data_IF_852828970994
#
_entry.id   IF_852828970994
#
_cell.length_a   1.000
_cell.length_b   1.000
_cell.length_c   1.000
_cell.angle_alpha   90.00
_cell.angle_beta   90.00
_cell.angle_gamma   90.00
#
_symmetry.space_group_name_H-M   'P 1'
#
loop_
_entity.id
_entity.type
_entity.pdbx_description
1 polymer ?
#
# COMPACT_ATOMS: atom_id res chain seq x y z
N UNK A 1 0.27 18.15 -12.00
CA UNK A 1 0.53 17.81 -10.37
C UNK A 1 0.76 16.32 -11.28
N UNK A 2 1.61 15.63 -10.45
CA UNK A 2 1.86 13.95 -10.28
C UNK A 2 1.94 13.53 -8.87
N UNK A 3 0.59 12.86 -8.98
CA UNK A 3 0.35 12.14 -7.63
C UNK A 3 1.03 10.83 -7.11
N UNK A 4 2.45 10.86 -6.85
CA UNK A 4 3.35 9.42 -6.73
C UNK A 4 3.15 9.05 -5.32
N UNK A 5 2.88 9.86 -4.61
CA UNK A 5 3.15 9.32 -2.76
C UNK A 5 1.37 8.90 -2.38
N UNK A 6 0.99 7.89 -2.20
CA UNK A 6 0.06 7.04 -1.65
C UNK A 6 -0.96 7.37 -0.73
N UNK A 7 -1.26 8.06 -0.50
CA UNK A 7 -2.21 8.58 0.97
C UNK A 7 -3.74 7.70 1.65
N UNK A 8 -3.60 6.42 0.89
CA UNK A 8 -4.62 5.31 1.52
C UNK A 8 -3.89 4.22 2.16
N UNK A 9 -2.85 4.29 2.30
CA UNK A 9 -1.53 3.38 2.84
C UNK A 9 -0.82 3.77 3.53
N UNK A 10 -0.56 2.98 4.83
CA UNK A 10 0.89 3.29 5.67
C UNK A 10 1.95 2.91 5.40
N UNK A 11 2.35 2.46 4.24
CA UNK A 11 3.63 1.66 3.89
C UNK A 11 3.97 3.48 3.17
N UNK A 12 5.84 2.75 3.02
CA UNK A 12 6.57 3.63 2.57
C UNK A 12 6.40 3.89 1.35
N UNK A 13 6.44 4.83 0.45
CA UNK A 13 6.14 4.39 -1.03
C UNK A 13 7.37 4.45 -1.61
N UNK A 14 7.56 3.50 -2.69
CA UNK A 14 8.63 2.86 -3.17
C UNK A 14 9.12 4.30 -4.02
N UNK A 15 10.07 4.71 -3.82
CA UNK A 15 10.97 6.64 -3.96
C UNK A 15 11.23 5.96 -5.45
N UNK A 16 12.24 4.98 -5.77
CA UNK A 16 12.75 4.39 -6.90
C UNK A 16 11.39 4.32 -8.37
N UNK A 17 10.57 3.58 -7.86
CA UNK A 17 9.49 4.00 -9.01
C UNK A 17 8.58 4.81 -8.97
N UNK A 18 8.64 6.11 -7.68
CA UNK A 18 7.82 7.52 -8.13
C UNK A 18 8.98 8.20 -8.98
N UNK A 19 10.42 8.13 -9.26
CA UNK A 19 11.60 8.54 -9.82
C UNK A 19 11.33 8.56 -10.93
N UNK A 20 11.24 7.02 -11.76
CA UNK A 20 11.05 6.80 -13.23
C UNK A 20 9.68 6.80 -13.52
N UNK A 21 8.69 7.48 -12.88
CA UNK A 21 7.31 8.26 -13.61
C UNK A 21 7.25 9.55 -13.69
N UNK A 22 8.15 10.04 -12.44
CA UNK A 22 8.75 11.50 -12.91
C UNK A 22 9.27 11.62 -13.84
N UNK A 23 10.10 11.23 -13.98
CA UNK A 23 11.18 11.46 -15.07
C UNK A 23 10.41 11.13 -16.83
N UNK A 24 9.57 10.21 -16.74
CA UNK A 24 8.48 9.85 -17.10
C UNK A 24 7.43 11.32 -17.71
N UNK A 25 6.94 11.48 -16.98
CA UNK A 25 6.34 13.06 -16.52
C UNK A 25 7.17 14.43 -17.56
N UNK A 26 8.13 14.08 -16.93
CA UNK A 26 9.07 15.42 -17.18
C UNK A 26 9.27 15.02 -18.54
N UNK A 27 9.92 14.07 -19.36
CA UNK A 27 9.69 14.17 -20.63
C UNK A 27 9.18 14.29 -21.86
N UNK A 28 7.74 14.48 -20.86
CA UNK A 28 6.33 14.88 -21.82
C UNK A 28 5.86 15.38 -21.71
N UNK A 29 5.86 16.27 -20.21
CA UNK A 29 5.15 17.46 -20.14
C UNK A 29 5.65 18.84 -20.88
N UNK A 30 5.33 19.75 -21.14
CA UNK A 30 5.14 21.10 -21.91
C UNK A 30 5.75 21.98 -20.92
N UNK A 31 5.51 21.92 -19.36
CA UNK A 31 5.53 22.68 -18.21
C UNK A 31 5.93 22.34 -17.12
N UNK A 32 6.27 22.85 -16.10
CA UNK A 32 6.64 22.35 -14.76
C UNK A 32 5.75 21.03 -13.93
N UNK A 33 6.62 20.48 -13.37
CA UNK A 33 5.86 19.26 -12.91
C UNK A 33 5.70 19.37 -11.65
N UNK A 34 4.73 19.45 -11.05
CA UNK A 34 4.41 19.40 -9.32
C UNK A 34 3.95 18.43 -8.96
N UNK A 35 5.07 18.12 -7.72
CA UNK A 35 4.81 16.66 -7.05
C UNK A 35 3.78 16.26 -5.76
N UNK A 36 3.24 15.52 -5.68
CA UNK A 36 2.02 15.50 -4.21
C UNK A 36 1.78 14.08 -4.09
N UNK A 37 0.41 14.01 -3.35
CA UNK A 37 -0.11 12.55 -2.90
C UNK A 37 -1.15 12.58 -3.80
N UNK A 38 -1.22 10.56 -4.37
CA UNK A 38 -2.58 10.37 -5.35
C UNK A 38 -3.20 10.25 -4.57
N UNK A 39 -3.74 10.71 -3.68
CA UNK A 39 -4.73 11.15 -2.31
C UNK A 39 -4.40 11.88 -1.42
N UNK A 40 -5.83 12.53 -0.76
CA UNK A 40 -5.65 13.25 0.94
C UNK A 40 -4.81 12.00 1.65
N UNK A 41 -4.51 12.77 2.98
CA UNK A 41 -3.70 12.05 3.90
C UNK A 41 -4.68 11.85 5.24
N UNK A 42 -6.08 12.24 4.32
CA UNK A 42 -6.80 12.41 5.61
C UNK A 42 -7.02 10.76 6.40
N UNK A 43 -6.38 9.44 5.31
CA UNK A 43 -6.81 8.16 5.96
C UNK A 43 -5.58 7.50 6.48
N UNK A 44 -4.30 8.27 6.71
CA UNK A 44 -3.33 8.01 7.30
C UNK A 44 -2.95 8.30 8.72
N UNK A 45 -2.58 7.75 9.70
CA UNK A 45 -1.87 8.10 11.11
C UNK A 45 -1.44 9.75 10.72
N UNK A 46 -1.39 10.17 11.71
CA UNK A 46 -0.42 11.58 11.57
C UNK A 46 1.47 11.33 11.69
N UNK A 47 1.69 10.77 12.38
CA UNK A 47 3.26 10.66 12.87
C UNK A 47 3.26 9.17 13.40
N UNK A 48 4.16 8.61 12.68
CA UNK A 48 5.35 7.10 12.80
C UNK A 48 5.80 7.20 14.28
N UNK A 49 6.74 8.66 14.03
CA UNK A 49 7.28 8.23 15.52
C UNK A 49 6.83 8.67 16.67
N UNK A 50 5.78 8.92 17.03
CA UNK A 50 5.09 8.88 18.25
C UNK A 50 4.86 7.35 18.25
N UNK A 51 4.32 6.24 17.32
CA UNK A 51 4.44 4.86 17.83
C UNK A 51 5.05 4.13 18.29
N UNK A 52 5.20 4.54 19.71
CA UNK A 52 6.73 3.63 20.60
C UNK A 52 6.42 2.28 20.90
N UNK A 53 5.30 1.35 20.96
CA UNK A 53 5.11 0.24 20.78
C UNK A 53 5.25 -0.47 19.68
N UNK A 54 5.28 -0.10 18.36
CA UNK A 54 5.91 -0.40 17.21
C UNK A 54 7.51 -1.30 17.21
N UNK A 55 7.26 -2.54 16.68
CA UNK A 55 8.92 -3.09 16.49
C UNK A 55 9.62 -2.22 15.51
N UNK A 56 10.78 -1.75 16.04
CA UNK A 56 11.12 -1.05 15.29
C UNK A 56 11.52 -1.02 13.35
N UNK A 57 11.54 -2.92 13.07
CA UNK A 57 11.96 -2.97 11.83
C UNK A 57 10.56 -2.55 11.36
N UNK A 58 9.40 -2.60 11.69
CA UNK A 58 7.89 -2.50 11.18
C UNK A 58 7.65 -0.92 10.93
N UNK A 59 8.35 -0.22 12.06
CA UNK A 59 8.39 1.18 12.35
C UNK A 59 9.30 2.21 10.98
N UNK A 60 10.24 1.26 10.83
CA UNK A 60 11.21 1.53 9.45
C UNK A 60 10.03 1.38 8.17
N UNK A 61 8.82 0.40 8.19
CA UNK A 61 8.24 0.18 6.69
C UNK A 61 7.30 1.16 6.67
N UNK A 62 6.82 1.72 7.63
CA UNK A 62 5.53 2.63 7.83
C UNK A 62 6.08 4.20 7.40
N UNK A 63 5.37 4.82 6.72
CA UNK A 63 4.90 6.10 6.41
C UNK A 63 3.65 6.75 6.94
N UNK A 64 3.40 7.46 7.80
CA UNK A 64 2.01 8.39 7.77
C UNK A 64 2.41 9.65 7.44
N UNK A 65 1.20 10.61 7.53
CA UNK A 65 1.52 11.57 7.10
C UNK A 65 2.20 12.82 6.96
N UNK A 66 3.25 12.48 8.05
CA UNK A 66 4.41 13.52 8.30
C UNK A 66 5.58 12.77 7.38
N UNK A 67 5.63 11.70 7.64
CA UNK A 67 7.06 10.81 6.94
C UNK A 67 6.65 11.02 4.84
N UNK A 68 5.06 10.80 4.73
CA UNK A 68 4.60 10.67 3.51
C UNK A 68 4.67 12.57 3.07
N UNK A 69 4.65 13.75 3.59
CA UNK A 69 4.92 15.03 3.36
C UNK A 69 6.44 15.33 3.60
N UNK A 70 7.72 14.80 4.00
CA UNK A 70 8.73 14.53 3.93
C UNK A 70 9.45 13.28 2.16
N UNK A 71 8.43 12.40 1.94
CA UNK A 71 8.67 11.86 0.63
C UNK A 71 8.37 12.83 -0.42
N UNK A 72 6.99 13.38 -0.44
CA UNK A 72 6.81 14.42 -1.59
C UNK A 72 7.68 15.26 -1.36
N UNK A 73 8.58 16.45 -0.45
CA UNK A 73 9.39 16.75 -0.35
C UNK A 73 10.87 16.83 -1.09
N UNK A 74 11.00 15.35 -0.73
CA UNK A 74 12.31 15.00 -0.99
C UNK A 74 12.20 14.77 -2.99
N UNK A 75 11.11 14.22 -3.04
CA UNK A 75 10.73 14.11 -4.38
C UNK A 75 10.80 15.02 -5.45
N UNK A 76 10.10 16.26 -4.93
CA UNK A 76 9.91 17.72 -5.62
C UNK A 76 11.56 18.27 -5.77
N UNK A 77 12.16 18.04 -4.82
CA UNK A 77 13.98 18.49 -4.73
C UNK A 77 14.51 17.44 -5.84
N UNK A 78 14.21 16.33 -5.67
CA UNK A 78 15.14 15.57 -6.68
C UNK A 78 14.42 16.10 -8.44
N UNK A 79 13.09 16.43 -8.53
CA UNK A 79 12.80 16.80 -9.96
C UNK A 79 13.34 18.24 -10.37
N UNK A 80 13.73 19.27 -9.10
CA UNK A 80 14.01 20.41 -9.25
C UNK A 80 15.51 20.57 -9.39
N UNK A 81 16.13 20.09 -8.15
CA UNK A 81 17.63 20.06 -8.40
C UNK A 81 18.33 18.88 -8.99
N UNK A 82 17.87 18.10 -9.38
CA UNK A 82 18.76 16.58 -10.09
C UNK A 82 18.62 15.62 -8.61
N UNK A 83 18.59 14.38 -9.03
CA UNK A 83 18.29 13.25 -8.21
C UNK A 83 19.42 12.81 -7.44
N UNK A 84 20.33 13.38 -8.18
CA UNK A 84 21.63 13.20 -7.06
C UNK A 84 21.90 13.98 -5.74
N UNK A 85 20.71 14.79 -5.63
CA UNK A 85 20.69 15.63 -4.42
C UNK A 85 20.02 15.03 -3.41
N UNK A 86 19.25 14.00 -3.54
CA UNK A 86 18.45 12.73 -3.09
C UNK A 86 18.44 11.74 -2.78
N UNK A 87 20.05 11.43 -3.64
CA UNK A 87 20.46 10.01 -3.65
C UNK A 87 20.78 9.19 -2.34
N UNK A 88 20.96 9.90 -1.58
CA UNK A 88 21.39 9.03 0.62
C UNK A 88 19.91 8.58 0.63
N UNK A 89 18.81 9.16 0.81
CA UNK A 89 17.30 9.26 0.92
C UNK A 89 17.05 8.03 -0.29
N UNK A 90 16.92 7.99 -1.41
CA UNK A 90 16.43 6.95 -2.34
C UNK A 90 17.63 5.28 -2.07
N UNK A 91 18.54 5.55 -1.66
CA UNK A 91 19.62 4.47 -1.38
C UNK A 91 19.05 4.33 0.24
N UNK A 92 18.63 5.12 0.98
CA UNK A 92 18.21 4.77 2.62
C UNK A 92 16.59 3.97 2.07
N UNK A 93 16.02 4.54 1.22
CA UNK A 93 14.54 3.99 1.40
C UNK A 93 14.48 2.59 0.35
N UNK A 94 15.51 1.97 -0.87
CA UNK A 94 15.61 0.97 -1.19
C UNK A 94 16.35 -0.34 -0.27
N UNK A 95 16.87 0.41 0.54
CA UNK A 95 17.50 -0.83 1.63
C UNK A 95 16.36 -1.31 3.11
N UNK A 96 15.68 -0.28 3.14
CA UNK A 96 14.37 -0.14 4.14
C UNK A 96 13.30 -1.55 3.19
N UNK A 97 13.05 -1.26 2.31
CA UNK A 97 12.10 -1.88 1.37
C UNK A 97 12.68 -3.37 1.02
N UNK A 98 14.47 -3.60 1.17
CA UNK A 98 14.87 -4.61 0.95
C UNK A 98 14.84 -5.50 2.34
N UNK A 99 14.95 -5.18 3.04
CA UNK A 99 14.97 -5.05 4.69
C UNK A 99 13.24 -5.82 4.52
N UNK A 100 12.68 -5.57 4.31
CA UNK A 100 11.17 -6.15 4.96
C UNK A 100 11.19 -6.49 4.10
N UNK A 101 11.11 -6.89 2.42
CA UNK A 101 11.24 -8.11 1.67
C UNK A 101 11.56 -9.05 2.38
N UNK A 102 12.41 -9.26 2.53
CA UNK A 102 13.57 -10.27 3.11
C UNK A 102 13.08 -10.66 4.47
N UNK A 103 11.94 -9.98 5.29
CA UNK A 103 11.96 -10.00 6.96
C UNK A 103 11.23 -11.46 7.65
N UNK A 104 11.60 -12.08 8.35
CA UNK A 104 11.01 -13.63 8.41
C UNK A 104 9.04 -13.65 8.27
N UNK A 105 8.92 -12.05 9.60
CA UNK A 105 7.93 -11.70 9.67
C UNK A 105 6.70 -11.66 8.21
N UNK A 106 7.34 -11.48 7.14
CA UNK A 106 6.73 -11.24 6.03
C UNK A 106 6.89 -12.54 4.98
N UNK A 107 7.39 -13.49 5.37
CA UNK A 107 7.86 -14.87 4.50
C UNK A 107 7.08 -15.69 5.02
N UNK A 108 6.18 -16.33 5.46
CA UNK A 108 5.48 -17.42 6.01
C UNK A 108 5.09 -18.77 4.91
N UNK A 109 5.51 -19.63 5.20
CA UNK A 109 6.58 -20.82 4.38
C UNK A 109 5.16 -21.32 4.41
N UNK A 110 3.97 -21.90 5.21
CA UNK A 110 3.20 -22.71 5.11
C UNK A 110 1.65 -21.75 4.35
N UNK A 111 2.03 -20.33 4.69
CA UNK A 111 0.88 -19.37 3.76
C UNK A 111 1.37 -19.54 2.41
N UNK A 112 2.33 -19.48 1.46
CA UNK A 112 2.98 -19.25 0.43
C UNK A 112 2.87 -21.25 -0.13
N UNK A 113 2.95 -21.86 0.66
CA UNK A 113 2.62 -23.28 0.27
C UNK A 113 1.10 -23.47 -0.03
N UNK A 114 0.36 -23.05 0.89
CA UNK A 114 -0.79 -23.13 0.70
C UNK A 114 -1.82 -22.25 -0.85
N UNK A 115 -0.60 -20.74 -0.60
CA UNK A 115 -1.57 -19.96 -1.82
C UNK A 115 -0.60 -20.91 -3.52
N UNK A 116 0.74 -21.40 -3.13
CA UNK A 116 0.88 -22.18 -4.20
C UNK A 116 0.06 -23.26 -4.52
N UNK A 117 -0.72 -23.68 -3.91
CA UNK A 117 -1.44 -25.36 -3.92
C UNK A 117 -2.96 -24.80 -4.55
N UNK A 118 -2.87 -23.45 -4.61
CA UNK A 118 -4.74 -23.16 -4.76
C UNK A 118 -4.62 -23.64 -6.39
N UNK A 119 -5.82 -24.39 -6.68
CA UNK A 119 -6.19 -24.98 -8.19
C UNK A 119 -7.39 -23.95 -8.49
N UNK A 120 -7.59 -23.96 -10.13
CA UNK A 120 -8.72 -23.35 -10.69
C UNK A 120 -10.15 -23.73 -10.05
N UNK A 121 -10.07 -25.05 -9.12
CA UNK A 121 -11.26 -25.51 -8.60
C UNK A 121 -11.53 -24.71 -7.61
N UNK A 122 -10.53 -24.37 -6.61
CA UNK A 122 -10.65 -23.31 -5.87
C UNK A 122 -11.05 -21.77 -5.90
N UNK A 123 -10.88 -21.61 -7.22
CA UNK A 123 -11.30 -20.18 -7.52
C UNK A 123 -12.72 -20.20 -7.72
N UNK A 124 -13.13 -21.10 -8.12
CA UNK A 124 -14.90 -21.09 -8.43
C UNK A 124 -15.53 -21.58 -7.34
N UNK A 125 -16.91 -20.85 -7.31
CA UNK A 125 -18.14 -21.12 -6.56
C UNK A 125 -19.16 -22.55 -7.17
N UNK A 126 -19.79 -23.51 -6.36
CA UNK A 126 -20.75 -23.92 -7.01
C UNK A 126 -21.70 -23.42 -7.21
N UNK A 127 -22.68 -23.82 -8.26
CA UNK A 127 -23.65 -23.49 -9.00
C UNK A 127 -24.79 -22.23 -7.93
N UNK A 128 -25.37 -21.68 -7.93
CA UNK A 128 -26.18 -20.90 -7.45
C UNK A 128 -27.09 -21.71 -6.93
N UNK A 129 -27.63 -22.53 -7.34
CA UNK A 129 -28.75 -23.45 -6.31
C UNK A 129 -28.35 -24.37 -5.44
N UNK A 130 -26.85 -24.49 -5.30
CA UNK A 130 -26.21 -25.73 -4.34
C UNK A 130 -25.59 -24.93 -3.55
N UNK A 131 -24.92 -23.20 -3.94
CA UNK A 131 -24.66 -22.66 -2.58
C UNK A 131 -26.19 -22.14 -1.89
N UNK A 132 -26.91 -21.55 -2.59
CA UNK A 132 -28.51 -20.99 -1.94
C UNK A 132 -28.74 -22.24 -1.04
N UNK A 133 -28.84 -23.83 -0.93
CA UNK A 133 -29.17 -24.76 -0.41
C UNK A 133 -28.27 -24.60 1.09
N UNK A 134 -27.07 -24.89 0.54
CA UNK A 134 -26.14 -24.87 2.12
C UNK A 134 -26.12 -23.94 2.54
N UNK A 135 -26.31 -22.66 1.99
CA UNK A 135 -26.44 -21.55 2.89
C UNK A 135 -27.42 -21.32 3.31
N UNK A 136 -29.10 -21.64 3.31
CA UNK A 136 -30.22 -21.77 3.51
C UNK A 136 -30.12 -22.82 4.99
N UNK A 137 -29.46 -23.83 4.65
CA UNK A 137 -29.41 -25.11 5.80
C UNK A 137 -28.00 -24.52 6.80
N UNK A 138 -27.08 -23.63 7.02
CA UNK A 138 -25.97 -23.40 7.71
C UNK A 138 -26.88 -22.14 8.54
N UNK A 139 -27.56 -21.29 7.51
CA UNK A 139 -27.99 -19.97 8.45
C UNK A 139 -29.22 -19.99 8.78
N UNK A 140 -30.51 -20.75 8.50
CA UNK A 140 -32.00 -21.01 8.62
C UNK A 140 -32.14 -19.23 8.44
N UNK A 141 -32.16 -18.33 7.97
CA UNK A 141 -32.48 -17.11 7.35
C UNK A 141 -34.23 -17.14 6.97
N UNK A 142 -34.31 -16.39 7.79
CA UNK A 142 -36.38 -15.94 7.11
C UNK A 142 -36.16 -16.09 6.02
N UNK A 143 -37.33 -15.52 5.06
CA UNK A 143 -37.97 -15.50 3.99
C UNK A 143 -37.64 -14.06 3.27
N UNK A 144 -37.45 -12.69 3.92
CA UNK A 144 -36.85 -11.64 4.27
C UNK A 144 -36.12 -11.33 5.28
N UNK A 145 -34.72 -11.92 5.37
CA UNK A 145 -33.78 -11.28 6.38
C UNK A 145 -33.71 -9.86 6.41
N UNK A 146 -33.26 -9.30 7.18
CA UNK A 146 -32.99 -7.56 7.31
C UNK A 146 -31.26 -8.12 7.21
N UNK A 147 -30.26 -7.24 7.19
CA UNK A 147 -28.89 -6.71 7.56
C UNK A 147 -28.53 -5.37 7.24
N UNK A 148 -27.53 -4.99 7.56
CA UNK A 148 -26.92 -4.06 7.72
C UNK A 148 -26.55 -3.45 6.66
N UNK A 149 -26.56 -2.79 6.49
CA UNK A 149 -25.81 -1.06 5.35
C UNK A 149 -24.29 -0.80 5.71
N UNK A 150 -23.14 -2.31 5.56
CA UNK A 150 -22.23 -1.66 5.59
C UNK A 150 -21.33 -2.07 7.02
N UNK A 151 -20.34 -1.92 7.27
CA UNK A 151 -19.25 -2.09 8.10
C UNK A 151 -19.88 -1.04 9.34
N UNK A 152 -19.89 -1.71 10.60
CA UNK A 152 -19.94 -0.96 12.04
C UNK A 152 -18.10 -0.50 12.13
N UNK A 153 -18.44 0.96 12.99
CA UNK A 153 -16.82 1.32 13.32
C UNK A 153 -16.48 0.40 14.55
#
# INVERSE_FOLDING_TARGET
>A
MAGVVGGRTVWRTDLARAVQKLDLLRSRAHGPVAVGTATPLLHVPHDAARETGLDPAVRAWVAFADQKVGEVVELARGVEQGWETVAETLRHDAAVREARANHPATHRAEVRERTAAVRDTDRRRDTAEARRAAQHERLQLPVLPTTTIGSFP
#
